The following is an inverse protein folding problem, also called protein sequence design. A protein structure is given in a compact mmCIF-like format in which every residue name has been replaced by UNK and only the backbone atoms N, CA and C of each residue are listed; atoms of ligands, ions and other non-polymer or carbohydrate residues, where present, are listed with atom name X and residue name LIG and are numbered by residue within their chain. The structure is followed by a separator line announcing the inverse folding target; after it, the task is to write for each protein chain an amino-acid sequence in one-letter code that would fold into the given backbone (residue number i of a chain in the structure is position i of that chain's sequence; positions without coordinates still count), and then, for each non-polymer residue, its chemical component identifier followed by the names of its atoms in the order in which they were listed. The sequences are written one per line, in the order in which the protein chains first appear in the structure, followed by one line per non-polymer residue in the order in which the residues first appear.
data_IF_906604378290
#
_entry.id   IF_906604378290
#
_cell.length_a   1.000
_cell.length_b   1.000
_cell.length_c   1.000
_cell.angle_alpha   90.00
_cell.angle_beta   90.00
_cell.angle_gamma   90.00
#
_symmetry.space_group_name_H-M   'P 1'
#
loop_
_entity.id
_entity.type
_entity.pdbx_description
1 polymer ?
#
# COMPACT_ATOMS: atom_id res chain seq x y z
N UNK A 1 -41.41 -41.94 -7.42
CA UNK A 1 -40.60 -41.89 -6.32
C UNK A 1 -39.66 -40.92 -7.08
N UNK A 2 -39.49 -39.60 -6.40
CA UNK A 2 -38.10 -38.90 -6.87
C UNK A 2 -37.31 -39.01 -6.33
N UNK A 3 -35.60 -38.70 -6.69
CA UNK A 3 -34.82 -38.20 -5.76
C UNK A 3 -33.17 -38.68 -6.00
N UNK A 4 -32.51 -38.89 -6.58
CA UNK A 4 -31.74 -37.06 -7.28
C UNK A 4 -30.17 -37.41 -7.47
N UNK A 5 -29.69 -37.41 -8.34
CA UNK A 5 -27.86 -36.98 -8.20
C UNK A 5 -27.51 -36.17 -7.39
N UNK A 6 -26.14 -36.50 -6.40
CA UNK A 6 -25.42 -35.96 -5.80
C UNK A 6 -23.88 -36.08 -6.08
N UNK A 7 -23.52 -35.80 -7.00
CA UNK A 7 -22.07 -36.27 -7.01
C UNK A 7 -21.68 -34.72 -5.93
N UNK A 8 -21.07 -35.35 -4.84
CA UNK A 8 -21.01 -34.11 -4.21
C UNK A 8 -19.46 -33.95 -4.42
N UNK A 9 -18.80 -32.54 -5.18
CA UNK A 9 -17.56 -32.32 -5.69
C UNK A 9 -16.59 -31.68 -4.64
N UNK A 10 -16.09 -32.42 -3.75
CA UNK A 10 -15.11 -31.81 -3.06
C UNK A 10 -13.65 -31.11 -3.53
N UNK A 11 -14.39 -30.18 -4.11
CA UNK A 11 -13.38 -29.20 -4.02
C UNK A 11 -12.54 -28.64 -2.57
N UNK A 12 -11.59 -29.30 -2.21
CA UNK A 12 -11.18 -29.00 -1.07
C UNK A 12 -10.47 -27.51 -1.76
N UNK A 13 -10.84 -26.73 -1.12
CA UNK A 13 -10.77 -25.12 -1.63
C UNK A 13 -9.05 -24.70 -0.42
N UNK A 14 -8.23 -25.03 -1.06
CA UNK A 14 -6.61 -24.70 -0.87
C UNK A 14 -6.47 -23.81 -0.50
N UNK A 15 -7.02 -23.06 0.87
CA UNK A 15 -7.01 -21.51 1.08
C UNK A 15 -5.18 -21.14 1.22
N UNK A 16 -4.84 -20.36 0.37
CA UNK A 16 -3.02 -20.62 0.77
C UNK A 16 -2.80 -19.32 1.55
N UNK A 17 -1.79 -20.60 2.68
CA UNK A 17 -1.86 -20.40 3.96
C UNK A 17 -1.17 -18.79 3.90
N UNK A 18 -2.23 -17.81 5.01
CA UNK A 18 -2.05 -16.05 5.20
C UNK A 18 -0.52 -16.29 5.79
N UNK A 19 0.46 -15.44 5.41
CA UNK A 19 1.20 -14.89 6.44
C UNK A 19 0.92 -13.61 7.12
N UNK A 20 0.02 -12.99 6.32
CA UNK A 20 -0.67 -11.82 7.67
C UNK A 20 -1.94 -12.29 7.75
N UNK A 21 -2.57 -13.09 8.79
CA UNK A 21 -3.84 -13.35 8.88
C UNK A 21 -4.60 -11.54 9.53
N UNK A 22 -5.67 -11.76 9.45
CA UNK A 22 -6.52 -10.53 9.70
C UNK A 22 -6.06 -10.29 10.78
N UNK A 23 -6.26 -8.86 11.38
CA UNK A 23 -5.91 -8.38 12.81
C UNK A 23 -6.98 -6.66 12.83
N UNK A 24 -8.04 -7.04 11.95
CA UNK A 24 -8.92 -5.52 12.38
C UNK A 24 -9.40 -5.61 13.63
N UNK A 25 -9.37 -6.72 14.35
CA UNK A 25 -9.57 -6.58 16.17
C UNK A 25 -8.62 -5.72 16.69
N UNK A 26 -7.40 -5.88 16.46
CA UNK A 26 -6.19 -5.37 17.25
C UNK A 26 -6.37 -3.64 16.80
N UNK A 27 -5.87 -2.88 18.16
CA UNK A 27 -5.57 -1.49 18.13
C UNK A 27 -4.49 -1.68 17.95
N UNK A 28 -4.50 -0.51 16.97
CA UNK A 28 -2.66 0.14 16.25
C UNK A 28 -2.18 1.62 16.50
N UNK A 29 -1.20 2.31 16.87
CA UNK A 29 -0.82 3.51 17.20
C UNK A 29 -1.58 4.27 16.05
N UNK A 30 -1.37 5.75 15.98
CA UNK A 30 -1.91 6.55 14.85
C UNK A 30 -0.40 7.03 13.77
N UNK A 31 -1.10 6.72 12.59
CA UNK A 31 -0.05 7.06 11.51
C UNK A 31 0.95 8.20 11.84
N UNK A 32 0.81 8.93 12.49
CA UNK A 32 1.64 9.88 12.55
C UNK A 32 2.55 9.47 13.47
N UNK A 33 2.32 9.17 14.95
CA UNK A 33 3.12 7.83 16.30
C UNK A 33 3.59 7.47 15.63
N UNK A 34 3.14 6.15 14.62
CA UNK A 34 3.92 5.22 14.26
C UNK A 34 5.50 5.75 13.17
N UNK A 35 5.27 6.60 12.18
CA UNK A 35 5.74 7.49 11.31
C UNK A 35 6.59 7.86 12.24
N UNK A 36 6.57 8.82 13.41
CA UNK A 36 7.81 9.33 14.53
C UNK A 36 9.05 8.87 15.14
N UNK A 37 8.27 6.70 15.48
CA UNK A 37 8.71 5.82 15.61
C UNK A 37 9.23 5.15 14.48
N UNK A 38 9.34 5.19 13.83
CA UNK A 38 9.76 4.23 12.14
C UNK A 38 11.17 4.69 11.82
N UNK A 39 12.25 3.63 11.98
CA UNK A 39 13.54 3.45 11.49
C UNK A 39 13.60 4.15 9.79
N UNK A 40 13.94 5.30 9.69
CA UNK A 40 14.30 6.34 8.84
C UNK A 40 14.80 5.58 7.56
N UNK A 41 15.76 4.32 8.37
CA UNK A 41 16.19 3.41 6.92
C UNK A 41 14.94 2.81 5.91
N UNK A 42 14.14 2.52 6.64
CA UNK A 42 13.09 1.85 6.19
C UNK A 42 12.29 2.85 5.43
N UNK A 43 11.87 4.38 5.73
CA UNK A 43 11.26 5.47 4.69
C UNK A 43 11.36 6.30 5.80
N UNK A 44 11.68 7.60 5.06
CA UNK A 44 11.70 8.62 5.63
C UNK A 44 11.07 9.83 4.01
N UNK A 45 9.71 10.48 4.64
CA UNK A 45 9.43 11.91 3.93
C UNK A 45 10.83 12.50 3.42
N UNK A 46 10.55 13.44 2.22
CA UNK A 46 11.27 14.12 1.45
C UNK A 46 11.56 15.34 2.51
N UNK A 47 12.88 15.78 2.48
CA UNK A 47 12.95 17.16 3.86
C UNK A 47 12.08 18.06 3.19
N UNK A 48 11.71 18.07 2.14
CA UNK A 48 11.15 19.43 0.88
C UNK A 48 10.04 18.79 0.11
N UNK A 49 9.16 18.23 0.86
CA UNK A 49 8.62 17.22 0.00
C UNK A 49 7.43 18.77 -0.42
N UNK A 50 6.76 18.61 -1.66
CA UNK A 50 5.63 19.21 -2.32
C UNK A 50 3.99 18.78 -1.39
N UNK A 51 3.78 17.70 -0.63
CA UNK A 51 3.10 16.72 -0.63
C UNK A 51 3.93 15.62 0.43
N UNK A 52 3.04 14.74 1.55
CA UNK A 52 3.09 13.86 2.11
C UNK A 52 2.04 13.54 2.64
N UNK A 53 1.82 11.97 2.64
CA UNK A 53 0.42 11.48 2.80
C UNK A 53 0.72 10.08 4.10
N UNK A 54 0.45 10.29 5.08
CA UNK A 54 1.00 9.42 5.94
C UNK A 54 -1.25 8.39 6.42
N UNK A 55 -1.58 7.35 6.45
CA UNK A 55 -2.62 6.56 5.96
C UNK A 55 -2.55 5.28 7.26
N UNK A 56 -2.87 4.89 8.55
CA UNK A 56 -3.48 3.72 8.62
C UNK A 56 -5.03 3.49 7.94
N UNK A 57 -4.99 2.24 7.64
CA UNK A 57 -5.92 1.70 6.80
C UNK A 57 -5.88 0.21 6.37
N UNK A 58 -7.45 -0.73 5.92
CA UNK A 58 -7.27 -1.73 5.51
C UNK A 58 -6.19 -2.44 4.12
N UNK A 59 -5.87 -2.95 4.51
CA UNK A 59 -4.51 -3.74 3.10
C UNK A 59 -5.55 -3.65 1.47
N UNK A 60 -7.06 -3.97 1.62
CA UNK A 60 -7.75 -4.09 0.27
C UNK A 60 -8.12 -2.33 0.44
N UNK A 61 -7.76 -1.59 0.68
CA UNK A 61 -8.18 -0.05 0.94
C UNK A 61 -7.05 0.29 -0.25
N UNK A 62 -5.49 -0.52 -0.31
CA UNK A 62 -4.45 0.32 -0.65
C UNK A 62 -4.75 0.99 -2.07
N UNK A 63 -5.36 0.01 -3.44
CA UNK A 63 -5.33 0.64 -4.55
C UNK A 63 -6.15 2.36 -4.54
N UNK A 64 -7.26 2.61 -3.35
CA UNK A 64 -7.90 3.40 -3.46
C UNK A 64 -6.71 4.99 -3.03
N UNK A 65 -6.35 4.53 -1.97
CA UNK A 65 -5.13 5.54 -1.07
C UNK A 65 -4.37 5.71 -2.47
N UNK A 66 -3.44 4.94 -2.72
CA UNK A 66 -2.34 5.30 -3.34
C UNK A 66 -3.15 5.95 -4.86
N UNK A 67 -4.47 5.70 -5.32
CA UNK A 67 -5.12 6.42 -6.06
C UNK A 67 -5.09 7.73 -5.71
N UNK A 68 -5.75 8.30 -4.59
CA UNK A 68 -5.69 9.60 -4.03
C UNK A 68 -4.33 10.17 -4.06
N UNK A 69 -3.93 9.80 -3.72
CA UNK A 69 -2.06 10.22 -3.42
C UNK A 69 -1.54 10.60 -5.04
N UNK A 70 -1.83 9.79 -6.19
CA UNK A 70 -1.59 9.96 -7.58
C UNK A 70 -2.07 10.98 -8.00
N UNK A 71 -3.27 11.26 -7.59
CA UNK A 71 -4.77 12.70 -8.06
C UNK A 71 -3.84 13.58 -7.82
N UNK A 72 -3.65 13.58 -6.21
CA UNK A 72 -3.53 14.72 -5.51
C UNK A 72 -1.46 15.02 -6.57
N UNK A 73 -0.59 14.36 -6.86
CA UNK A 73 0.60 14.43 -7.36
C UNK A 73 0.84 14.48 -9.11
N UNK A 74 -0.72 14.50 -9.53
CA UNK A 74 -0.78 14.67 -11.09
C UNK A 74 0.30 13.62 -11.43
N UNK A 75 0.15 12.28 -10.76
CA UNK A 75 0.69 11.09 -11.26
C UNK A 75 0.17 10.50 -12.15
N UNK A 76 0.43 9.65 -13.49
CA UNK A 76 -0.27 9.31 -14.12
C UNK A 76 -0.52 7.88 -13.98
N UNK A 77 -0.08 7.05 -12.95
CA UNK A 77 -0.03 5.92 -12.49
C UNK A 77 -0.97 4.80 -12.59
N UNK A 78 -0.91 3.62 -12.77
CA UNK A 78 -2.17 2.41 -12.62
C UNK A 78 -2.03 2.25 -11.39
N UNK A 79 -3.69 2.24 -10.81
CA UNK A 79 -3.57 1.50 -9.39
C UNK A 79 -2.44 0.54 -9.02
N UNK A 80 -2.38 0.24 -8.08
CA UNK A 80 -1.75 -0.69 -7.12
C UNK A 80 -2.63 -1.86 -7.51
N UNK A 81 -1.55 -3.08 -7.95
CA UNK A 81 -2.65 -4.36 -8.28
C UNK A 81 -2.33 -5.61 -6.97
N UNK A 82 -3.36 -5.85 -6.35
CA UNK A 82 -3.11 -6.69 -5.16
C UNK A 82 -3.21 -7.78 -5.21
N UNK A 83 -3.72 -8.51 -6.92
CA UNK A 83 -3.83 -9.96 -7.33
C UNK A 83 -2.52 -10.99 -6.38
N UNK A 84 -1.62 -10.18 -7.15
CA UNK A 84 -0.65 -11.41 -6.51
C UNK A 84 -0.04 -11.46 -5.37
N UNK A 85 -0.93 -10.51 -3.91
CA UNK A 85 -0.47 -10.56 -2.90
C UNK A 85 -1.68 -11.41 -1.89
N UNK A 86 -1.65 -12.74 -2.32
CA UNK A 86 -2.62 -13.30 -1.66
C UNK A 86 -2.44 -14.13 -0.56
N UNK A 87 -1.29 -13.79 0.39
CA UNK A 87 -0.82 -13.91 1.30
C UNK A 87 -1.40 -13.18 2.63
N UNK A 88 -1.74 -12.25 1.84
CA UNK A 88 -1.88 -10.78 2.90
C UNK A 88 -4.16 -10.86 3.14
N UNK A 89 -4.35 -11.29 4.33
CA UNK A 89 -5.86 -11.04 4.50
C UNK A 89 -6.06 -9.42 4.32
N UNK A 90 -7.08 -9.54 3.39
CA UNK A 90 -7.85 -7.84 3.03
C UNK A 90 -8.05 -6.82 4.26
N UNK A 91 -8.27 -7.56 5.21
CA UNK A 91 -8.70 -6.66 6.66
C UNK A 91 -7.43 -6.23 7.37
N UNK A 92 -6.04 -7.18 6.78
CA UNK A 92 -4.72 -6.50 7.41
C UNK A 92 -4.81 -4.93 7.87
N UNK A 93 -4.42 -4.60 8.82
CA UNK A 93 -4.03 -2.97 9.05
C UNK A 93 -2.37 -2.74 8.67
N UNK A 94 -2.28 -1.81 8.35
CA UNK A 94 -1.12 -1.33 7.80
C UNK A 94 -1.09 -0.15 7.67
N UNK A 95 0.35 0.46 7.34
CA UNK A 95 0.05 2.04 7.50
C UNK A 95 1.29 2.30 6.27
N UNK A 96 -0.15 3.26 5.33
CA UNK A 96 0.57 3.57 3.48
C UNK A 96 1.09 5.01 4.14
N UNK A 97 2.88 5.17 3.49
CA UNK A 97 3.24 6.37 3.64
C UNK A 97 3.39 6.88 2.22
N UNK A 98 3.86 8.17 1.86
CA UNK A 98 3.68 8.66 0.49
C UNK A 98 4.55 9.89 0.75
N UNK A 99 5.44 10.26 -0.37
CA UNK A 99 5.77 11.79 -0.24
C UNK A 99 6.23 11.63 -1.79
N UNK A 100 5.83 13.12 -1.87
CA UNK A 100 6.42 13.81 -2.96
C UNK A 100 7.25 15.10 -3.40
N UNK A 101 8.09 14.76 -3.87
CA UNK A 101 8.78 16.35 -3.88
C UNK A 101 8.45 16.86 -5.71
N UNK A 102 8.84 18.06 -6.08
CA UNK A 102 8.78 18.57 -7.17
C UNK A 102 9.24 20.25 -7.24
N UNK A 103 10.51 20.25 -8.12
CA UNK A 103 10.70 21.19 -8.41
C UNK A 103 10.80 21.80 -10.01
N UNK A 104 11.37 22.57 -10.88
CA UNK A 104 11.07 23.20 -11.87
C UNK A 104 12.00 22.07 -12.85
N UNK A 105 12.57 20.88 -12.61
CA UNK A 105 13.29 20.42 -13.62
C UNK A 105 12.96 19.35 -13.18
N UNK A 106 12.58 18.65 -11.60
CA UNK A 106 12.28 17.26 -11.64
C UNK A 106 11.01 16.74 -10.28
N UNK A 107 10.83 15.53 -10.79
CA UNK A 107 9.63 15.30 -9.40
C UNK A 107 10.14 13.75 -9.08
N UNK A 108 10.14 13.68 -8.18
CA UNK A 108 10.08 12.21 -7.30
C UNK A 108 9.06 11.87 -6.16
N UNK A 109 8.66 10.72 -6.50
CA UNK A 109 7.63 10.22 -5.90
C UNK A 109 7.95 9.14 -5.15
N UNK A 110 7.22 8.62 -3.89
CA UNK A 110 7.60 7.35 -3.06
C UNK A 110 6.44 7.25 -2.30
N UNK A 111 6.33 5.78 -2.18
CA UNK A 111 5.65 5.23 -1.19
C UNK A 111 6.16 3.66 -0.01
N UNK A 112 5.62 3.63 0.83
CA UNK A 112 5.80 2.56 1.30
C UNK A 112 4.65 1.97 2.10
N UNK A 113 4.88 0.70 2.31
CA UNK A 113 3.65 -0.27 3.05
C UNK A 113 4.06 -0.82 3.89
N UNK A 114 3.56 -1.11 5.19
CA UNK A 114 4.41 -1.74 6.67
C UNK A 114 3.43 -1.80 7.13
N UNK A 115 3.07 -2.89 8.00
CA UNK A 115 2.08 -4.02 8.28
C UNK A 115 1.82 -3.29 9.84
N UNK A 116 1.43 -3.21 10.25
CA UNK A 116 0.95 -2.67 11.70
C UNK A 116 1.13 -3.32 12.35
N UNK A 117 1.50 -4.80 12.53
CA UNK A 117 1.74 -5.75 13.93
C UNK A 117 3.33 -6.23 13.69
N UNK A 118 3.47 -6.69 12.53
CA UNK A 118 4.74 -6.93 12.66
C UNK A 118 5.97 -5.62 12.17
N UNK A 119 5.60 -4.69 11.64
CA UNK A 119 6.20 -3.29 11.22
C UNK A 119 7.40 -3.71 10.22
N UNK A 120 7.00 -5.04 9.62
CA UNK A 120 7.89 -5.36 7.99
C UNK A 120 6.98 -4.66 6.97
N UNK A 121 8.05 -4.75 5.94
CA UNK A 121 7.69 -3.80 4.23
C UNK A 121 7.20 -4.49 3.97
N UNK A 122 6.36 -4.33 3.52
CA UNK A 122 5.05 -5.35 2.79
C UNK A 122 5.62 -5.32 1.19
N UNK A 123 5.51 -3.83 0.76
CA UNK A 123 6.11 -3.25 -0.51
C UNK A 123 6.40 -1.93 -0.50
N UNK A 124 6.76 -1.74 -1.37
CA UNK A 124 7.26 0.15 -1.71
C UNK A 124 7.63 0.18 -3.46
N UNK A 125 7.40 1.86 -3.59
CA UNK A 125 7.59 2.01 -5.16
C UNK A 125 8.43 3.43 -4.54
N UNK A 126 8.40 3.54 -5.81
CA UNK A 126 9.39 5.15 -6.34
C UNK A 126 9.79 5.40 -7.69
N UNK A 127 9.47 6.79 -8.06
CA UNK A 127 9.32 7.28 -9.19
C UNK A 127 10.18 8.53 -9.70
N UNK A 128 10.69 8.75 -10.72
CA UNK A 128 11.58 9.92 -11.10
C UNK A 128 10.99 10.15 -12.56
N UNK A 129 10.98 11.15 -12.16
CA UNK A 129 10.31 12.33 -13.66
C UNK A 129 11.56 13.37 -13.64
N UNK A 130 12.15 13.72 -15.24
CA UNK A 130 12.89 14.81 -15.13
C UNK A 130 12.38 15.49 -16.53
N UNK A 131 11.22 16.75 -16.03
CA UNK A 131 11.26 17.90 -16.94
C UNK A 131 12.25 18.14 -17.68
N UNK A 132 12.44 17.87 -19.09
CA UNK A 132 12.84 18.16 -20.42
C UNK A 132 12.59 19.92 -20.81
N UNK A 133 13.61 20.81 -20.39
CA UNK A 133 13.56 22.11 -20.69
C UNK A 133 13.45 22.60 -22.24
N UNK A 134 12.99 22.57 -23.46
CA UNK A 134 13.63 22.67 -24.68
C UNK A 134 13.87 24.04 -24.65
N UNK A 135 14.11 25.00 -24.17
CA UNK A 135 14.42 26.14 -24.04
C UNK A 135 16.19 26.79 -22.69
N UNK A 136 16.42 25.27 -22.35
CA UNK A 136 17.68 25.37 -21.68
C UNK A 136 18.58 24.50 -22.53
#
# INVERSE_FOLDING_TARGET
MKAANSSTSIYENVNPKLIYPDNHGKSFISEDEFYSTLDKNIYEEYINAAFSMRQKITFKDLPDIEEVFNQKTRNAYKKMNLQKQTHVDPNRQVYFFASFHQNETEEFHKFVVIDAETKVELMGGNSYHKYFNPYK
#
